data_IF_851338450939
#
_entry.id   IF_851338450939
#
_cell.length_a   1.000
_cell.length_b   1.000
_cell.length_c   1.000
_cell.angle_alpha   90.00
_cell.angle_beta   90.00
_cell.angle_gamma   90.00
#
_symmetry.space_group_name_H-M   'P 1'
#
loop_
_entity.id
_entity.type
_entity.pdbx_description
1 polymer ?
#
# COMPACT_ATOMS: atom_id res chain seq x y z
N UNK A 1 16.26 -9.41 18.61
CA UNK A 1 14.68 -9.63 18.18
C UNK A 1 15.39 -9.69 16.37
N UNK A 2 14.46 -10.89 15.69
CA UNK A 2 14.56 -11.08 14.76
C UNK A 2 14.56 -9.59 13.61
N UNK A 3 15.01 -9.24 12.45
CA UNK A 3 14.78 -8.53 11.73
C UNK A 3 13.48 -8.28 10.97
N UNK A 4 12.53 -7.15 11.11
CA UNK A 4 11.38 -7.75 10.60
C UNK A 4 10.91 -7.59 9.30
N UNK A 5 10.15 -7.71 8.84
CA UNK A 5 9.95 -8.18 6.78
C UNK A 5 8.56 -7.35 6.89
N UNK A 6 8.96 -6.48 5.75
CA UNK A 6 8.18 -5.62 5.28
C UNK A 6 7.63 -6.74 3.60
N UNK A 7 5.89 -6.34 3.44
CA UNK A 7 5.77 -6.46 1.97
C UNK A 7 5.10 -5.00 1.11
N UNK A 8 5.55 -5.11 0.04
CA UNK A 8 4.99 -4.03 -0.44
C UNK A 8 4.64 -3.77 -2.17
N UNK A 9 3.30 -3.58 -2.15
CA UNK A 9 2.77 -4.07 -3.49
C UNK A 9 2.84 -2.63 -4.90
N UNK A 10 3.54 -2.78 -5.73
CA UNK A 10 3.45 -1.72 -6.67
C UNK A 10 5.17 -0.64 -6.43
N UNK A 11 5.97 -1.53 -5.76
CA UNK A 11 7.07 -1.25 -4.95
C UNK A 11 8.41 -0.76 -5.85
N UNK A 12 7.66 -0.27 -7.53
CA UNK A 12 8.92 -0.10 -8.74
C UNK A 12 9.11 1.65 -8.64
N UNK A 13 8.21 2.33 -8.21
CA UNK A 13 8.13 3.99 -8.41
C UNK A 13 7.24 4.65 -7.54
N UNK A 14 6.94 6.35 -7.20
CA UNK A 14 6.21 6.84 -6.04
C UNK A 14 6.34 5.87 -4.85
N UNK A 15 5.06 6.20 -4.31
CA UNK A 15 5.27 6.02 -3.14
C UNK A 15 5.44 4.37 -2.40
N UNK A 16 5.54 3.43 -3.36
CA UNK A 16 5.58 2.22 -3.21
C UNK A 16 7.31 2.16 -3.02
N UNK A 17 8.47 3.05 -3.81
CA UNK A 17 9.39 2.95 -4.14
C UNK A 17 9.95 3.50 -3.13
N UNK A 18 9.29 5.30 -2.21
CA UNK A 18 9.10 5.74 -1.11
C UNK A 18 9.35 4.81 0.13
N UNK A 19 8.30 4.17 0.30
CA UNK A 19 8.24 3.17 1.11
C UNK A 19 9.50 2.11 0.93
N UNK A 20 9.86 1.32 -0.14
CA UNK A 20 10.76 0.84 0.14
C UNK A 20 11.99 0.53 0.86
N UNK A 21 12.42 2.32 0.35
CA UNK A 21 14.03 2.91 1.38
C UNK A 21 13.46 3.27 2.55
N UNK A 22 12.22 3.56 2.59
CA UNK A 22 12.38 4.11 3.96
C UNK A 22 12.01 3.11 5.48
N UNK A 23 11.42 2.04 4.86
CA UNK A 23 11.90 0.38 5.85
C UNK A 23 12.91 -0.40 5.63
N UNK A 24 13.80 -0.38 4.63
CA UNK A 24 15.34 -0.80 4.34
C UNK A 24 15.79 0.32 6.06
N UNK A 25 16.33 1.46 5.52
CA UNK A 25 16.26 2.47 6.54
C UNK A 25 16.31 2.50 7.85
N UNK A 26 14.81 1.56 8.09
CA UNK A 26 14.56 1.89 8.81
C UNK A 26 14.93 0.37 10.13
N UNK A 27 15.35 -0.70 9.05
CA UNK A 27 16.57 -1.91 9.37
C UNK A 27 14.95 -3.28 8.72
N UNK A 28 14.35 -3.01 8.36
CA UNK A 28 13.68 -4.12 7.53
C UNK A 28 14.06 -4.83 6.75
N UNK A 29 13.88 -6.24 6.37
CA UNK A 29 13.88 -6.76 5.35
C UNK A 29 12.67 -6.25 4.39
N UNK A 30 13.01 -6.02 2.78
CA UNK A 30 12.19 -5.59 2.22
C UNK A 30 11.65 -6.48 0.67
N UNK A 31 10.24 -7.05 0.61
CA UNK A 31 10.07 -7.95 -0.30
C UNK A 31 8.94 -7.01 -0.75
N UNK A 32 8.90 -7.47 -2.23
CA UNK A 32 7.58 -6.18 -3.44
C UNK A 32 7.74 -7.18 -4.45
N UNK A 33 6.52 -6.53 -5.09
CA UNK A 33 5.93 -6.60 -6.85
C UNK A 33 6.17 -5.81 -7.95
N UNK A 34 6.34 -5.62 -9.05
CA UNK A 34 5.76 -4.46 -10.06
C UNK A 34 4.92 -5.70 -10.67
N UNK A 35 4.26 -4.74 -11.75
CA UNK A 35 3.25 -5.72 -12.91
C UNK A 35 4.77 -5.78 -13.95
N UNK A 36 5.04 -4.32 -14.53
CA UNK A 36 5.72 -4.70 -16.18
C UNK A 36 7.44 -3.05 -15.95
N UNK A 37 7.65 -2.89 -15.07
CA UNK A 37 8.75 -2.23 -14.82
C UNK A 37 10.23 -2.94 -14.32
N UNK A 38 10.51 -3.88 -15.34
CA UNK A 38 11.57 -4.55 -14.34
C UNK A 38 13.04 -4.00 -14.47
N UNK A 39 13.18 -2.61 -14.84
CA UNK A 39 14.36 -1.56 -15.14
C UNK A 39 13.62 -0.83 -13.98
N UNK A 40 12.99 -0.75 -13.44
CA UNK A 40 13.03 -0.03 -11.68
C UNK A 40 13.40 -0.90 -11.07
N UNK A 41 12.84 -1.86 -10.63
CA UNK A 41 12.94 -2.70 -9.95
C UNK A 41 14.72 -3.07 -10.18
N UNK A 42 15.60 -3.18 -10.99
CA UNK A 42 16.71 -3.49 -10.99
C UNK A 42 17.56 -2.25 -10.16
N UNK A 43 17.36 -1.30 -10.61
CA UNK A 43 17.25 0.32 -9.72
C UNK A 43 17.22 0.05 -8.09
N UNK A 44 15.73 -0.40 -7.95
CA UNK A 44 16.19 -0.41 -6.49
C UNK A 44 16.74 -1.64 -5.84
N UNK A 45 17.06 -2.44 -6.23
CA UNK A 45 17.79 -3.51 -6.21
C UNK A 45 18.63 -3.45 -5.83
N UNK A 46 19.56 -2.28 -6.84
CA UNK A 46 20.81 -2.01 -6.40
C UNK A 46 20.75 -0.98 -5.03
N UNK A 47 19.78 0.12 -5.19
CA UNK A 47 19.88 0.71 -4.51
C UNK A 47 19.53 0.17 -2.70
N UNK A 48 18.26 -0.86 -2.75
CA UNK A 48 18.70 -1.83 -1.36
C UNK A 48 19.74 -2.68 -0.79
N UNK A 49 20.23 -2.66 -2.11
CA UNK A 49 22.21 -3.60 -1.87
C UNK A 49 22.65 -2.62 -1.18
N UNK A 50 23.03 -1.34 -1.85
CA UNK A 50 23.81 -0.12 -1.23
C UNK A 50 23.43 -0.12 0.34
N UNK A 51 22.06 -0.28 0.79
CA UNK A 51 21.95 -0.02 2.08
C UNK A 51 21.87 -1.32 2.43
N UNK A 52 22.31 -2.91 2.00
CA UNK A 52 22.58 -3.89 3.22
C UNK A 52 21.56 -4.28 3.21
N UNK A 53 20.25 -4.00 2.79
CA UNK A 53 19.20 -4.24 3.01
C UNK A 53 18.65 -6.04 2.48
N UNK A 54 18.27 -6.80 3.31
CA UNK A 54 18.05 -8.34 2.40
C UNK A 54 16.58 -7.48 1.76
N UNK A 55 16.57 -8.46 0.71
CA UNK A 55 15.28 -7.76 -0.52
C UNK A 55 15.13 -9.29 -1.48
N UNK A 56 13.51 -9.05 -1.48
CA UNK A 56 12.99 -10.01 -2.44
C UNK A 56 12.17 -8.84 -3.32
N UNK A 57 12.77 -8.81 -4.64
CA UNK A 57 11.67 -8.03 -5.72
C UNK A 57 10.98 -8.63 -7.12
N UNK A 58 9.98 -9.22 -7.28
CA UNK A 58 9.18 -9.79 -7.94
C UNK A 58 8.70 -9.07 -9.09
N UNK A 59 8.20 -9.84 -10.23
CA UNK A 59 7.17 -9.06 -10.94
C UNK A 59 6.20 -10.08 -11.56
N UNK A 60 5.15 -9.58 -11.52
CA UNK A 60 3.82 -10.62 -11.74
C UNK A 60 2.86 -9.18 -11.50
N UNK A 61 1.49 -9.96 -11.92
CA UNK A 61 0.13 -10.09 -11.54
C UNK A 61 -0.93 -9.48 -10.47
N UNK A 62 -1.11 -8.81 -9.87
CA UNK A 62 -1.96 -8.77 -8.57
C UNK A 62 -3.46 -8.93 -9.06
N UNK A 63 -3.91 -9.18 -10.15
CA UNK A 63 -5.57 -8.87 -10.58
C UNK A 63 -6.08 -10.48 -10.41
N UNK A 64 -5.49 -11.69 -10.61
CA UNK A 64 -5.61 -13.01 -9.91
C UNK A 64 -5.10 -13.54 -8.58
N UNK A 65 -5.15 -14.11 -7.64
CA UNK A 65 -4.84 -14.84 -6.62
C UNK A 65 -3.76 -15.62 -6.43
N UNK A 66 -3.02 -16.21 -7.73
CA UNK A 66 -2.32 -16.86 -8.12
C UNK A 66 -1.05 -16.49 -7.67
N UNK A 67 -0.68 -15.26 -7.84
CA UNK A 67 0.46 -14.67 -8.02
C UNK A 67 0.95 -13.44 -6.57
N UNK A 68 -0.38 -13.19 -6.04
CA UNK A 68 -0.40 -12.90 -4.64
C UNK A 68 0.05 -13.75 -3.65
N UNK A 69 -0.82 -15.04 -3.84
CA UNK A 69 0.34 -15.98 -3.02
C UNK A 69 0.98 -16.44 -3.16
N UNK A 70 1.82 -16.55 -4.06
CA UNK A 70 3.11 -17.51 -4.55
C UNK A 70 4.21 -16.31 -4.07
N UNK A 71 3.67 -14.73 -3.86
CA UNK A 71 4.34 -13.44 -3.48
C UNK A 71 4.76 -13.63 -2.23
N UNK A 72 3.60 -13.40 -1.34
CA UNK A 72 3.93 -14.22 0.16
C UNK A 72 4.59 -15.34 0.80
N UNK A 73 3.88 -16.25 -0.21
CA UNK A 73 4.95 -17.46 0.04
C UNK A 73 6.58 -17.63 -0.23
N UNK A 74 6.91 -16.95 -1.10
CA UNK A 74 7.96 -16.53 -1.68
C UNK A 74 8.94 -15.54 -0.43
N UNK A 75 8.02 -14.48 -0.05
CA UNK A 75 8.65 -13.50 0.82
C UNK A 75 8.77 -14.69 2.30
N UNK A 76 8.00 -15.41 3.10
CA UNK A 76 8.09 -15.82 4.02
C UNK A 76 9.22 -17.33 3.99
N UNK A 77 9.34 -17.46 2.48
CA UNK A 77 10.42 -18.99 2.44
C UNK A 77 11.55 -18.02 2.37
N UNK A 78 11.78 -16.95 2.50
CA UNK A 78 13.29 -16.03 2.25
C UNK A 78 13.55 -15.92 3.44
N UNK A 79 12.45 -15.04 4.55
CA UNK A 79 12.78 -14.39 5.50
C UNK A 79 12.39 -14.73 6.67
N UNK A 80 11.60 -16.36 6.47
CA UNK A 80 11.10 -16.78 7.27
C UNK A 80 9.97 -16.48 8.10
N UNK A 81 9.40 -15.37 7.95
CA UNK A 81 7.89 -14.52 8.44
C UNK A 81 8.13 -12.88 7.47
N UNK A 82 6.75 -12.89 8.06
CA UNK A 82 5.96 -11.61 7.65
C UNK A 82 5.31 -10.36 8.75
N UNK A 83 5.43 -9.36 8.97
CA UNK A 83 5.18 -8.50 9.97
C UNK A 83 4.31 -7.23 9.34
N UNK A 84 4.68 -6.69 8.09
CA UNK A 84 3.88 -5.65 7.66
C UNK A 84 3.56 -5.85 6.36
N UNK A 85 2.31 -5.80 5.74
CA UNK A 85 1.73 -6.31 4.36
C UNK A 85 0.91 -4.41 3.64
N UNK A 86 2.04 -4.08 3.03
CA UNK A 86 1.86 -2.77 2.51
C UNK A 86 0.72 -2.78 1.10
N UNK A 87 -0.63 -2.76 1.00
CA UNK A 87 -1.33 -2.74 -0.32
C UNK A 87 -0.90 -1.23 -1.03
N UNK A 88 -0.22 -1.30 -1.33
CA UNK A 88 0.26 0.11 -2.43
C UNK A 88 -0.21 -0.34 -3.77
N UNK A 89 0.11 -1.01 -4.54
CA UNK A 89 -0.59 -1.18 -5.73
C UNK A 89 -1.49 -0.77 -6.36
N UNK A 90 -1.57 -0.20 -7.54
CA UNK A 90 -3.26 0.74 -7.88
C UNK A 90 -2.69 1.46 -9.40
N UNK A 91 -4.37 1.71 -9.69
CA UNK A 91 -4.16 2.43 -11.48
C UNK A 91 -5.16 3.33 -10.91
N UNK A 92 -4.91 4.81 -11.15
CA UNK A 92 -6.29 5.92 -11.48
C UNK A 92 -6.55 5.99 -12.96
N UNK A 93 -7.86 6.09 -13.12
CA UNK A 93 -8.68 6.77 -14.26
C UNK A 93 -9.57 7.62 -14.33
N UNK A 94 -8.74 8.81 -15.06
CA UNK A 94 -10.44 10.22 -15.04
C UNK A 94 -10.91 9.80 -16.55
N UNK A 95 -11.76 9.82 -16.29
CA UNK A 95 -12.76 8.99 -16.99
C UNK A 95 -14.09 9.61 -17.41
N UNK A 96 -15.80 9.85 -17.53
CA UNK A 96 -16.62 9.94 -17.66
C UNK A 96 -17.16 8.90 -17.65
N UNK A 97 -18.31 8.38 -16.36
CA UNK A 97 -18.71 7.11 -16.45
C UNK A 97 -19.51 6.81 -17.71
N UNK A 98 -20.16 7.52 -18.48
CA UNK A 98 -20.71 6.93 -20.77
C UNK A 98 -19.95 6.61 -20.94
N UNK A 99 -18.77 6.82 -20.92
CA UNK A 99 -17.85 6.72 -21.62
C UNK A 99 -16.79 5.47 -20.66
N UNK A 100 -16.94 5.03 -19.35
CA UNK A 100 -16.10 3.92 -19.24
C UNK A 100 -16.90 2.75 -19.44
N UNK A 101 -16.08 1.78 -20.63
CA UNK A 101 -16.98 0.30 -20.26
C UNK A 101 -16.35 -0.31 -19.58
N UNK A 102 -16.51 -2.03 -19.52
CA UNK A 102 -16.94 -2.60 -18.77
C UNK A 102 -15.81 -3.16 -18.24
N UNK A 103 -14.68 -3.04 -19.50
CA UNK A 103 -12.98 -3.62 -19.15
C UNK A 103 -12.49 -2.78 -18.37
N UNK A 104 -12.78 -1.99 -19.06
CA UNK A 104 -11.87 -0.26 -17.77
C UNK A 104 -12.45 -0.60 -16.10
N UNK A 105 -13.63 -0.78 -16.24
CA UNK A 105 -14.34 -0.98 -14.89
C UNK A 105 -13.66 -2.03 -13.85
N UNK A 106 -13.52 -3.66 -14.79
CA UNK A 106 -13.25 -4.82 -13.92
C UNK A 106 -11.27 -4.16 -14.06
N UNK A 107 -10.81 -3.65 -14.70
CA UNK A 107 -9.04 -3.59 -15.07
C UNK A 107 -9.19 -2.49 -13.44
N UNK A 108 -9.85 -1.10 -13.23
CA UNK A 108 -9.57 -0.88 -11.96
C UNK A 108 -9.66 -1.48 -10.57
N UNK A 109 -10.93 -1.97 -10.34
CA UNK A 109 -11.66 -3.14 -9.36
C UNK A 109 -10.58 -3.78 -9.46
N UNK A 110 -10.44 -5.18 -10.45
CA UNK A 110 -9.15 -5.61 -10.24
C UNK A 110 -8.02 -5.45 -9.16
N UNK A 111 -7.42 -4.21 -9.90
CA UNK A 111 -5.92 -3.45 -9.57
C UNK A 111 -6.36 -2.66 -8.40
N UNK A 112 -7.08 -2.27 -7.84
CA UNK A 112 -7.21 -1.30 -6.87
C UNK A 112 -7.71 -2.30 -5.26
N UNK A 113 -8.92 -3.43 -5.62
CA UNK A 113 -9.26 -3.92 -4.25
C UNK A 113 -9.07 -5.28 -4.58
N UNK A 114 -9.48 -5.70 -5.37
CA UNK A 114 -9.53 -7.59 -5.53
C UNK A 114 -7.69 -8.10 -4.98
N UNK A 115 -7.06 -6.97 -5.53
CA UNK A 115 -5.20 -7.37 -5.38
C UNK A 115 -4.99 -7.31 -3.76
N UNK A 116 -5.67 -6.25 -2.97
CA UNK A 116 -5.28 -6.03 -1.55
C UNK A 116 -6.26 -7.29 -0.98
N UNK A 117 -7.25 -7.48 -1.58
CA UNK A 117 -7.81 -8.61 -0.98
C UNK A 117 -7.36 -10.06 -1.03
N UNK A 118 -6.49 -10.30 -2.18
CA UNK A 118 -5.75 -11.22 -2.48
C UNK A 118 -4.45 -11.21 -1.58
N UNK A 119 -4.04 -10.40 -1.67
CA UNK A 119 -2.60 -9.95 -0.89
C UNK A 119 -2.79 -10.49 0.70
N UNK A 120 -4.05 -10.12 1.31
CA UNK A 120 -4.33 -9.81 2.75
C UNK A 120 -4.72 -10.96 2.94
N UNK A 121 -5.36 -11.89 2.52
CA UNK A 121 -6.12 -13.59 1.90
C UNK A 121 -4.68 -14.08 2.71
N UNK A 122 -3.67 -13.75 1.82
CA UNK A 122 -2.87 -14.92 1.43
C UNK A 122 -1.82 -14.91 2.74
N UNK A 123 -1.58 -13.29 3.28
CA UNK A 123 -0.77 -13.13 4.53
C UNK A 123 -1.73 -13.19 5.67
N UNK A 124 -2.60 -13.40 6.10
CA UNK A 124 -3.22 -13.48 7.25
C UNK A 124 -2.92 -14.91 8.14
N UNK A 125 -2.81 -16.14 7.13
CA UNK A 125 -2.15 -17.22 7.66
C UNK A 125 -0.99 -17.48 8.40
N UNK A 126 -0.22 -16.39 8.10
CA UNK A 126 1.52 -16.13 8.23
C UNK A 126 1.57 -15.00 9.26
N UNK A 127 0.60 -14.39 9.57
CA UNK A 127 0.64 -13.19 10.76
C UNK A 127 0.12 -13.85 11.83
N UNK A 128 -0.93 -14.99 11.53
CA UNK A 128 -1.80 -16.08 12.42
C UNK A 128 -0.57 -16.70 13.31
N UNK A 129 0.54 -17.20 12.46
CA UNK A 129 1.83 -18.06 13.05
C UNK A 129 2.85 -17.05 13.59
N UNK A 130 2.65 -15.87 13.87
CA UNK A 130 3.70 -15.10 14.64
C UNK A 130 3.58 -14.80 15.98
N UNK A 131 2.24 -15.18 16.63
CA UNK A 131 2.03 -15.62 17.41
C UNK A 131 3.12 -16.64 18.59
N UNK A 132 3.48 -17.25 17.79
CA UNK A 132 4.13 -18.02 18.14
C UNK A 132 5.97 -17.87 18.44
N UNK A 133 5.91 -16.79 17.79
CA UNK A 133 7.34 -16.35 17.93
C UNK A 133 7.59 -15.65 19.25
N UNK A 134 8.59 -15.67 19.76
CA UNK A 134 9.25 -15.35 21.03
C UNK A 134 9.86 -13.70 21.34
N UNK A 135 10.58 -12.98 20.10
CA UNK A 135 10.61 -11.83 19.75
C UNK A 135 9.65 -10.73 19.67
N UNK A 136 8.42 -11.58 19.83
CA UNK A 136 7.53 -10.02 19.63
C UNK A 136 7.09 -9.64 21.00
N UNK A 137 6.76 -8.42 21.33
CA UNK A 137 5.97 -8.35 22.69
C UNK A 137 4.43 -8.52 22.60
N UNK A 138 3.95 -8.81 23.39
CA UNK A 138 2.41 -9.73 23.76
C UNK A 138 1.55 -7.77 23.45
N UNK A 139 2.10 -7.07 23.42
CA UNK A 139 1.52 -5.58 23.23
C UNK A 139 2.06 -5.54 21.55
N UNK A 140 3.01 -6.00 20.84
CA UNK A 140 2.74 -5.47 19.53
C UNK A 140 1.89 -6.33 18.47
N UNK A 141 1.83 -5.99 17.41
CA UNK A 141 0.99 -6.84 16.89
C UNK A 141 1.93 -7.61 15.97
N UNK A 142 0.65 -9.02 16.39
CA UNK A 142 1.60 -10.19 15.20
C UNK A 142 1.70 -9.94 13.34
N UNK A 143 1.05 -8.73 12.78
CA UNK A 143 0.99 -8.60 11.76
C UNK A 143 0.17 -7.56 11.41
N UNK A 144 0.44 -6.20 10.58
CA UNK A 144 0.17 -5.12 10.40
C UNK A 144 -0.27 -5.31 8.91
N UNK A 145 -1.55 -4.61 8.16
CA UNK A 145 -1.88 -4.41 7.46
C UNK A 145 -1.81 -3.49 6.86
N UNK A 146 -1.48 -2.31 5.94
CA UNK A 146 -2.18 -0.98 5.26
C UNK A 146 -2.07 -0.85 4.22
N UNK A 147 -3.69 -0.18 4.21
CA UNK A 147 -3.97 -0.14 2.60
C UNK A 147 -3.70 1.29 2.06
N UNK A 148 -2.95 1.72 1.06
CA UNK A 148 -2.88 3.21 0.42
C UNK A 148 -4.09 3.19 -0.42
N UNK A 149 -5.44 3.74 0.56
CA UNK A 149 -6.41 4.79 0.00
C UNK A 149 -5.88 5.67 -0.46
N UNK A 150 -7.56 6.44 -0.86
CA UNK A 150 -7.46 7.98 -1.96
C UNK A 150 -8.40 8.54 -0.91
N UNK A 151 -8.09 10.17 -0.63
CA UNK A 151 -9.60 10.82 -0.07
C UNK A 151 -10.72 10.75 -1.22
N UNK A 152 -10.70 10.10 -2.10
CA UNK A 152 -11.21 10.00 -3.51
C UNK A 152 -12.92 8.63 -2.92
N UNK A 153 -11.85 8.24 -1.93
CA UNK A 153 -11.97 6.73 -1.50
C UNK A 153 -13.72 7.44 -0.56
N UNK A 154 -13.40 8.44 0.27
CA UNK A 154 -14.21 9.11 0.92
C UNK A 154 -15.27 10.03 0.64
N UNK A 155 -14.82 10.51 -0.51
CA UNK A 155 -15.87 11.77 -0.60
C UNK A 155 -16.33 11.23 -2.34
N UNK A 156 -15.52 10.74 -3.12
CA UNK A 156 -15.68 10.32 -4.27
C UNK A 156 -15.33 11.60 -5.14
N UNK A 157 -15.06 11.71 -6.72
CA UNK A 157 -14.66 12.82 -7.17
C UNK A 157 -15.07 12.53 -8.62
N UNK A 158 -15.31 13.77 -9.17
CA UNK A 158 -15.63 13.74 -10.92
C UNK A 158 -14.61 12.92 -11.85
N UNK A 159 -15.38 12.54 -12.15
CA UNK A 159 -14.65 12.00 -13.70
C UNK A 159 -13.59 10.51 -13.22
N UNK A 160 -13.75 10.25 -12.13
CA UNK A 160 -13.33 9.31 -11.40
C UNK A 160 -13.92 8.01 -10.52
N UNK A 161 -14.98 8.28 -10.89
CA UNK A 161 -16.32 7.03 -10.15
C UNK A 161 -15.05 5.88 -9.95
N UNK A 162 -15.16 4.73 -10.86
CA UNK A 162 -14.20 3.78 -10.91
C UNK A 162 -13.30 3.31 -9.96
N UNK A 163 -12.40 4.52 -9.83
CA UNK A 163 -11.35 4.73 -9.09
C UNK A 163 -11.92 5.01 -7.67
N UNK A 164 -12.77 6.20 -7.10
CA UNK A 164 -13.75 6.34 -6.15
C UNK A 164 -14.59 4.93 -5.42
N UNK A 165 -14.98 4.34 -6.23
CA UNK A 165 -15.56 3.09 -5.92
C UNK A 165 -14.61 2.23 -5.09
N UNK A 166 -13.84 2.12 -6.44
CA UNK A 166 -12.33 0.63 -5.76
C UNK A 166 -11.52 1.21 -4.40
N UNK A 167 -11.52 2.59 -4.17
CA UNK A 167 -11.10 3.21 -2.54
C UNK A 167 -12.29 3.19 -1.61
N UNK A 168 -13.49 3.50 -1.91
CA UNK A 168 -14.06 3.34 -0.69
C UNK A 168 -14.38 1.93 -0.76
N UNK A 169 -14.47 0.63 -1.81
CA UNK A 169 -14.10 -0.69 -1.41
C UNK A 169 -13.01 -0.82 -0.69
N UNK A 170 -11.91 -0.31 -0.87
CA UNK A 170 -10.97 -0.61 0.39
C UNK A 170 -11.22 -0.55 1.55
N UNK A 171 -11.37 1.08 1.88
CA UNK A 171 -11.60 1.30 3.32
C UNK A 171 -12.67 0.63 3.64
N UNK A 172 -13.77 0.18 2.85
CA UNK A 172 -14.88 -1.08 3.06
C UNK A 172 -14.01 -2.53 4.35
N UNK A 173 -13.09 -2.96 3.36
CA UNK A 173 -12.10 -3.68 3.24
C UNK A 173 -11.74 -3.70 4.52
N UNK A 174 -11.14 -2.41 4.61
CA UNK A 174 -10.03 -1.89 5.94
C UNK A 174 -10.99 -2.27 7.14
N UNK A 175 -11.87 -1.61 7.36
CA UNK A 175 -12.48 -1.76 8.26
C UNK A 175 -13.07 -2.73 8.60
N UNK A 176 -13.73 -3.91 7.51
CA UNK A 176 -14.29 -5.30 7.94
C UNK A 176 -13.45 -5.99 8.37
N UNK A 177 -11.84 -6.37 8.04
CA UNK A 177 -10.89 -7.02 7.78
C UNK A 177 -10.36 -6.51 9.53
N UNK A 178 -10.34 -5.28 10.01
CA UNK A 178 -10.18 -5.22 11.43
C UNK A 178 -10.97 -5.66 12.20
N UNK A 179 -11.97 -5.46 12.28
CA UNK A 179 -12.78 -6.05 13.10
C UNK A 179 -12.74 -7.70 13.51
N UNK A 180 -12.51 -8.31 12.36
CA UNK A 180 -12.26 -9.61 11.95
C UNK A 180 -10.74 -10.66 12.27
N UNK A 181 -9.63 -9.47 12.76
CA UNK A 181 -8.54 -9.68 13.12
C UNK A 181 -7.70 -8.97 14.10
N UNK A 182 -8.52 -8.38 14.90
CA UNK A 182 -8.71 -7.84 16.27
C UNK A 182 -8.22 -8.84 17.29
N UNK A 183 -9.57 -9.66 17.36
CA UNK A 183 -9.17 -10.63 18.17
C UNK A 183 -7.77 -11.69 18.37
N UNK A 184 -7.39 -11.61 16.76
CA UNK A 184 -6.00 -12.42 16.74
C UNK A 184 -4.85 -11.49 16.57
N UNK A 185 -4.74 -10.16 17.64
CA UNK A 185 -3.74 -8.98 17.36
C UNK A 185 -3.31 -9.07 16.04
N UNK A 186 -3.62 -8.50 15.43
CA UNK A 186 -3.49 -8.08 13.82
C UNK A 186 -4.11 -6.71 13.83
N UNK A 187 -3.42 -5.61 13.10
CA UNK A 187 -3.66 -4.38 13.15
C UNK A 187 -4.39 -4.07 11.45
N UNK A 188 -5.27 -3.78 10.82
CA UNK A 188 -5.37 -3.02 9.50
C UNK A 188 -6.25 -1.81 9.59
N UNK A 189 -5.53 -1.20 8.79
CA UNK A 189 -5.64 0.37 8.89
C UNK A 189 -5.53 0.91 7.29
N UNK A 190 -6.34 1.79 6.71
CA UNK A 190 -5.54 2.54 5.64
C UNK A 190 -5.31 4.24 5.67
N UNK A 191 -4.58 4.42 4.96
CA UNK A 191 -4.18 5.76 4.26
C UNK A 191 -4.51 6.22 3.19
N UNK A 192 -5.49 7.28 3.70
CA UNK A 192 -6.30 8.07 2.42
C UNK A 192 -5.61 8.99 2.10
N UNK A 193 -4.36 8.86 1.33
CA UNK A 193 -3.78 9.71 0.31
C UNK A 193 -4.56 10.75 -0.11
N UNK A 194 -4.38 12.09 0.07
CA UNK A 194 -4.66 13.26 -0.99
C UNK A 194 -3.92 13.18 -2.34
N UNK A 195 -3.61 14.96 -2.86
CA UNK A 195 -2.53 14.47 -3.95
C UNK A 195 -0.95 14.59 -3.50
N UNK A 196 -0.68 13.45 -4.01
CA UNK A 196 1.13 12.65 -3.69
C UNK A 196 1.93 13.21 -4.85
N UNK A 197 2.93 14.19 -5.10
CA UNK A 197 3.79 14.24 -6.28
C UNK A 197 4.69 13.04 -7.03
N UNK A 198 3.52 12.31 -7.71
CA UNK A 198 4.29 10.84 -8.52
C UNK A 198 3.93 10.94 -10.09
N UNK A 199 4.36 9.68 -10.43
CA UNK A 199 4.29 9.40 -11.83
C UNK A 199 2.75 9.55 -12.53
N UNK A 200 1.74 9.60 -11.16
CA UNK A 200 0.06 8.86 -11.30
C UNK A 200 -0.68 10.46 -11.76
N UNK A 201 -0.25 11.64 -11.44
CA UNK A 201 -0.31 13.06 -11.76
C UNK A 201 0.68 13.48 -12.91
N UNK A 202 1.43 13.38 -12.89
CA UNK A 202 1.73 13.71 -14.33
C UNK A 202 1.08 14.08 -15.60
N UNK A 203 -0.58 13.75 -15.85
CA UNK A 203 -1.59 13.98 -16.49
C UNK A 203 -1.72 15.28 -16.07
N UNK A 204 -1.39 16.16 -15.40
CA UNK A 204 -1.76 17.16 -15.00
C UNK A 204 -0.60 18.25 -15.71
N UNK A 205 -1.41 19.53 -16.57
CA UNK A 205 -0.10 20.73 -17.09
C UNK A 205 0.12 21.05 -15.48
N UNK A 206 1.03 22.06 -16.07
CA UNK A 206 2.08 23.04 -14.41
C UNK A 206 1.22 23.80 -14.30
N UNK A 207 0.41 24.25 -14.83
CA UNK A 207 -0.96 25.20 -14.39
C UNK A 207 -2.36 24.68 -13.69
N UNK A 208 -2.46 23.33 -14.04
CA UNK A 208 -3.64 22.39 -13.51
C UNK A 208 -2.82 21.86 -12.07
N UNK A 209 -1.55 21.51 -11.60
CA UNK A 209 -0.58 21.24 -10.71
C UNK A 209 -0.79 21.96 -9.78
N UNK A 210 -0.07 23.71 -10.11
CA UNK A 210 -0.61 24.67 -9.58
C UNK A 210 -1.97 25.46 -9.06
N UNK A 211 -2.75 24.99 -9.64
CA UNK A 211 -4.44 25.46 -9.61
C UNK A 211 -5.11 24.33 -8.06
N UNK A 212 -4.32 22.77 -8.56
CA UNK A 212 -4.76 21.86 -7.70
C UNK A 212 -4.01 21.94 -6.23
N UNK A 213 -2.68 22.60 -6.09
CA UNK A 213 -2.01 23.00 -5.21
C UNK A 213 -2.91 24.11 -3.83
N UNK A 214 -3.65 24.76 -4.83
CA UNK A 214 -3.75 26.14 -4.25
C UNK A 214 -5.18 25.53 -3.56
N UNK A 215 -5.44 24.81 -3.95
CA UNK A 215 -7.16 24.33 -3.35
C UNK A 215 -6.45 23.20 -2.00
N UNK A 216 -5.20 22.99 -2.02
CA UNK A 216 -4.61 22.27 -0.63
C UNK A 216 -4.60 23.13 0.21
N UNK A 217 -4.83 23.42 1.64
CA UNK A 217 -4.93 24.83 2.61
C UNK A 217 -3.00 24.48 2.86
N UNK A 218 -2.17 23.31 2.71
CA UNK A 218 -0.94 23.45 2.85
C UNK A 218 -0.07 23.73 1.73
N UNK A 219 -0.90 24.15 0.58
CA UNK A 219 -0.35 24.98 -0.75
C UNK A 219 0.41 24.33 -1.77
N UNK A 220 0.81 22.72 -1.33
CA UNK A 220 1.15 21.84 -2.07
C UNK A 220 0.81 20.75 -2.16
N UNK A 221 1.35 19.67 -3.09
CA UNK A 221 1.34 18.08 -2.67
C UNK A 221 2.34 17.60 -2.23
N UNK A 222 1.57 16.58 -1.28
CA UNK A 222 2.95 15.80 -0.19
C UNK A 222 3.83 15.13 -1.37
N UNK A 223 5.10 14.81 -1.14
CA UNK A 223 5.97 13.99 -1.60
C UNK A 223 5.74 12.20 -0.89
N UNK A 224 6.61 11.61 -1.82
CA UNK A 224 6.52 10.18 -2.00
C UNK A 224 7.31 9.61 -0.57
N UNK A 225 8.08 10.44 -0.27
CA UNK A 225 8.54 10.57 1.02
C UNK A 225 8.04 10.80 2.41
N UNK A 226 7.17 11.78 2.46
CA UNK A 226 6.27 11.95 3.13
C UNK A 226 5.23 11.11 3.25
N UNK A 227 4.25 10.71 2.43
CA UNK A 227 3.87 9.30 2.22
C UNK A 227 4.46 8.23 3.13
N UNK A 228 5.63 7.91 2.80
CA UNK A 228 6.47 6.55 2.94
C UNK A 228 6.62 6.46 4.55
N UNK A 229 7.29 7.80 5.39
CA UNK A 229 7.11 7.90 6.69
C UNK A 229 6.10 7.83 7.13
N UNK A 230 4.91 7.60 6.91
CA UNK A 230 3.50 8.21 7.48
C UNK A 230 2.83 6.55 7.50
N UNK A 231 3.32 6.14 6.28
CA UNK A 231 3.36 4.79 6.48
C UNK A 231 3.90 3.65 8.03
N UNK A 232 5.39 3.77 7.29
CA UNK A 232 6.06 3.25 8.14
C UNK A 232 6.03 3.45 10.03
N UNK A 233 5.38 5.27 10.37
CA UNK A 233 4.70 5.08 11.79
C UNK A 233 3.47 4.69 11.66
N UNK A 234 2.87 4.74 10.78
CA UNK A 234 1.52 3.66 10.97
C UNK A 234 1.92 2.29 11.07
N UNK A 235 3.10 1.24 10.97
CA UNK A 235 3.20 0.71 10.97
C UNK A 235 3.80 0.25 12.08
N UNK A 236 3.82 0.79 12.83
CA UNK A 236 4.51 0.51 14.33
C UNK A 236 3.70 1.10 15.52
N UNK A 237 2.69 1.41 15.10
CA UNK A 237 1.36 1.33 16.24
C UNK A 237 0.82 0.58 16.75
N UNK A 238 0.62 0.84 18.61
CA UNK A 238 -0.09 -0.63 18.86
C UNK A 238 -1.08 -0.96 18.17
N UNK A 239 -1.49 -2.01 18.32
CA UNK A 239 -2.41 -2.79 17.31
C UNK A 239 -3.89 -2.62 18.07
N UNK A 240 -4.01 -1.45 19.18
CA UNK A 240 -5.20 -1.12 19.70
C UNK A 240 -5.70 0.15 18.49
N UNK A 241 -4.77 0.55 17.52
CA UNK A 241 -4.84 1.42 16.40
C UNK A 241 -5.23 0.24 15.18
N UNK A 242 -6.20 0.18 15.04
CA UNK A 242 -6.73 -0.68 13.88
C UNK A 242 -8.75 -0.35 13.28
N UNK A 243 -8.59 -0.23 11.95
CA UNK A 243 -9.93 -0.38 11.59
C UNK A 243 -9.92 1.73 11.00
N UNK A 244 -9.16 1.91 11.32
CA UNK A 244 -9.24 3.42 10.40
C UNK A 244 -8.58 3.76 9.49
N UNK A 245 -9.38 4.58 8.76
CA UNK A 245 -9.45 5.27 7.32
C UNK A 245 -8.64 6.43 7.94
N UNK A 246 -6.96 7.12 7.63
CA UNK A 246 -6.53 7.96 8.17
C UNK A 246 -6.09 9.12 6.81
N UNK A 247 -6.70 9.88 7.07
CA UNK A 247 -6.73 11.17 5.71
C UNK A 247 -5.30 11.77 6.23
N UNK A 248 -4.67 11.59 4.51
CA UNK A 248 -3.36 12.01 4.59
C UNK A 248 -3.04 13.16 3.29
N UNK A 249 -3.71 14.82 3.60
CA UNK A 249 -4.25 15.01 2.58
C UNK A 249 -3.56 16.43 2.64
N UNK A 250 -3.15 17.27 3.43
CA UNK A 250 -2.67 18.52 3.75
C UNK A 250 -3.95 19.39 3.90
N UNK A 251 -4.99 18.87 4.67
CA UNK A 251 -6.39 19.76 4.83
C UNK A 251 -7.06 19.51 3.47
N UNK A 252 -7.07 18.99 2.66
CA UNK A 252 -7.88 19.22 1.31
C UNK A 252 -9.33 19.13 1.56
N UNK A 253 -9.61 17.82 2.84
CA UNK A 253 -11.12 17.57 2.58
C UNK A 253 -11.67 17.34 4.01
#
# INVERSE_FOLDING_TARGET
MSQKTVLITGISRGIGRACALAFAKAGYAVAGCCHTRSDLLDTLSAELTALGTPHLLLQGELQNSAFPTSLIEQTVARFGHLDVLINNAGVSMIRMLTDTDDSQWEHVISSNLSSAFYCSRAAIPYFLKNREREDISPQAPYGVIINVSSVWGCSGASCEVAYSASKAGLNGLTVALAKELAPSNIAVNALACGVIDTDMNRCFSDEERAALAEEIPMGRFATPEETAEALLLLSRMPAYLTGQVIRFDGGFL
#
